data_IF_792881175975
#
_entry.id   IF_792881175975
#
_cell.length_a   1.000
_cell.length_b   1.000
_cell.length_c   1.000
_cell.angle_alpha   90.00
_cell.angle_beta   90.00
_cell.angle_gamma   90.00
#
_symmetry.space_group_name_H-M   'P 1'
#
loop_
_entity.id
_entity.type
_entity.pdbx_description
1 polymer ?
#
# COMPACT_ATOMS: atom_id res chain seq x y z
N UNK A 1 -18.45 -19.05 19.64
CA UNK A 1 -17.74 -18.41 18.64
C UNK A 1 -18.04 -17.08 18.89
N UNK A 2 -16.96 -16.31 19.27
CA UNK A 2 -17.10 -14.90 19.86
C UNK A 2 -16.85 -13.93 18.36
N UNK A 3 -17.07 -13.16 18.22
CA UNK A 3 -16.96 -12.28 16.84
C UNK A 3 -15.17 -11.83 17.38
N UNK A 4 -14.86 -11.02 18.64
CA UNK A 4 -13.53 -11.06 18.80
C UNK A 4 -12.64 -11.78 18.37
N UNK A 5 -12.59 -12.84 18.63
CA UNK A 5 -11.91 -14.46 18.55
C UNK A 5 -11.57 -14.39 16.66
N UNK A 6 -13.21 -14.17 15.57
CA UNK A 6 -13.16 -14.54 14.75
C UNK A 6 -12.37 -13.28 13.79
N UNK A 7 -12.24 -12.11 14.79
CA UNK A 7 -11.14 -10.92 14.01
C UNK A 7 -9.92 -11.02 14.63
N UNK A 8 -9.49 -11.52 15.39
CA UNK A 8 -8.14 -12.10 15.86
C UNK A 8 -7.41 -12.92 15.10
N UNK A 9 -8.32 -14.07 14.77
CA UNK A 9 -8.19 -15.38 13.83
C UNK A 9 -7.91 -14.47 11.88
N UNK A 10 -9.11 -13.73 11.81
CA UNK A 10 -8.78 -13.03 10.77
C UNK A 10 -7.69 -11.98 10.81
N UNK A 11 -6.82 -11.82 11.30
CA UNK A 11 -6.05 -10.53 11.47
C UNK A 11 -4.68 -11.48 11.10
N UNK A 12 -4.67 -12.72 11.95
CA UNK A 12 -3.46 -13.89 12.06
C UNK A 12 -3.54 -14.24 10.49
N UNK A 13 -4.32 -14.27 9.95
CA UNK A 13 -4.36 -15.04 8.90
C UNK A 13 -4.22 -14.37 7.90
N UNK A 14 -4.57 -12.79 8.21
CA UNK A 14 -3.99 -11.55 6.77
C UNK A 14 -2.69 -11.33 7.46
N UNK A 15 -2.22 -11.40 8.31
CA UNK A 15 -0.62 -11.27 8.84
C UNK A 15 0.48 -12.59 8.40
N UNK A 16 0.15 -13.82 8.10
CA UNK A 16 0.72 -14.64 7.84
C UNK A 16 1.83 -13.80 6.71
N UNK A 17 3.09 -14.30 7.06
CA UNK A 17 4.34 -13.81 5.96
C UNK A 17 5.30 -15.31 5.84
N UNK A 18 5.53 -15.33 4.93
CA UNK A 18 6.46 -16.71 4.72
C UNK A 18 7.15 -16.19 4.54
N UNK A 19 8.96 -16.50 4.96
CA UNK A 19 9.80 -16.10 4.50
C UNK A 19 10.43 -17.42 3.66
N UNK A 20 11.18 -17.15 2.41
CA UNK A 20 11.73 -18.25 1.63
C UNK A 20 12.92 -18.64 2.60
N UNK A 21 13.62 -19.55 1.81
CA UNK A 21 15.07 -20.46 3.01
C UNK A 21 15.92 -19.13 1.98
N UNK A 22 17.13 -18.77 3.15
CA UNK A 22 18.28 -17.59 2.44
C UNK A 22 18.98 -18.16 1.18
N UNK A 23 18.55 -17.68 0.53
CA UNK A 23 19.61 -17.95 -0.74
C UNK A 23 20.82 -17.30 -0.86
N UNK A 24 22.12 -18.05 -0.96
CA UNK A 24 23.74 -16.72 -1.00
C UNK A 24 23.73 -16.94 -2.72
N UNK A 25 24.42 -15.52 -2.89
CA UNK A 25 24.35 -15.37 -4.04
C UNK A 25 26.05 -15.95 -3.92
N UNK A 26 26.96 -15.62 -5.72
CA UNK A 26 28.29 -15.99 -5.71
C UNK A 26 29.47 -14.76 -4.84
N UNK A 27 28.68 -13.59 -4.85
CA UNK A 27 29.17 -12.39 -4.15
C UNK A 27 28.90 -12.46 -2.92
N UNK A 28 28.70 -13.55 -2.06
CA UNK A 28 28.42 -13.21 -0.72
C UNK A 28 26.90 -12.68 -0.22
N UNK A 29 26.09 -12.36 -1.09
CA UNK A 29 24.62 -11.82 -0.85
C UNK A 29 23.96 -12.83 -0.76
N UNK A 30 23.30 -12.40 0.69
CA UNK A 30 21.85 -13.39 0.97
C UNK A 30 21.11 -12.85 0.68
N UNK A 31 19.61 -13.55 -0.02
CA UNK A 31 18.38 -12.88 -0.05
C UNK A 31 17.35 -13.63 0.22
N UNK A 32 16.76 -12.94 1.14
CA UNK A 32 15.41 -13.67 1.78
C UNK A 32 14.22 -13.19 1.07
N UNK A 33 13.25 -13.78 0.28
CA UNK A 33 12.06 -13.39 0.05
C UNK A 33 11.03 -13.39 0.84
N UNK A 34 10.21 -12.43 0.67
CA UNK A 34 9.09 -12.27 1.74
C UNK A 34 7.56 -12.07 0.47
N UNK A 35 6.78 -13.13 1.03
CA UNK A 35 5.93 -13.59 1.02
C UNK A 35 4.41 -13.35 1.45
N UNK A 36 3.57 -12.33 1.39
CA UNK A 36 1.82 -12.21 2.22
C UNK A 36 0.92 -13.50 1.98
N UNK A 37 1.07 -14.33 2.66
CA UNK A 37 -0.58 -15.57 2.33
C UNK A 37 -1.79 -14.75 2.69
N UNK A 38 -2.62 -14.61 1.32
CA UNK A 38 -4.19 -14.22 2.04
C UNK A 38 -4.80 -15.13 2.43
N UNK A 39 -5.11 -15.66 3.28
CA UNK A 39 -5.70 -16.95 3.61
C UNK A 39 -7.23 -16.92 2.75
N UNK A 40 -8.28 -15.69 2.63
CA UNK A 40 -9.64 -16.15 2.31
C UNK A 40 -9.41 -15.94 1.11
N UNK A 41 -8.32 -15.56 0.10
CA UNK A 41 -7.91 -15.53 -1.24
C UNK A 41 -7.13 -16.75 -0.98
N UNK A 42 -6.64 -17.40 -0.93
CA UNK A 42 -5.59 -18.77 -1.09
C UNK A 42 -4.49 -17.68 -1.66
N UNK A 43 -4.59 -16.41 -2.48
CA UNK A 43 -3.67 -15.43 -2.99
C UNK A 43 -2.36 -15.14 -1.97
N UNK A 44 -1.03 -16.10 -2.74
CA UNK A 44 0.05 -15.38 -2.30
C UNK A 44 0.49 -13.98 -3.33
N UNK A 45 0.63 -13.25 -2.74
CA UNK A 45 1.68 -12.09 -3.34
C UNK A 45 2.92 -11.32 -2.39
N UNK A 46 3.81 -11.29 -3.98
CA UNK A 46 5.42 -10.65 -2.97
C UNK A 46 4.55 -9.13 -2.10
N UNK A 47 5.68 -9.17 -0.86
CA UNK A 47 6.01 -8.09 -0.05
C UNK A 47 7.47 -7.43 -0.54
N UNK A 48 8.28 -7.98 -0.64
CA UNK A 48 9.70 -7.37 -0.74
C UNK A 48 10.91 -8.65 -0.41
N UNK A 49 11.98 -8.23 -0.89
CA UNK A 49 13.29 -9.12 -0.48
C UNK A 49 13.81 -8.29 0.37
N UNK A 50 14.62 -9.12 1.47
CA UNK A 50 15.48 -8.69 2.20
C UNK A 50 17.05 -9.45 1.59
N UNK A 51 17.98 -7.88 1.11
CA UNK A 51 19.44 -8.20 1.28
C UNK A 51 20.13 -8.24 2.17
N UNK A 52 21.03 -9.07 2.01
CA UNK A 52 21.97 -9.01 3.53
C UNK A 52 23.45 -9.10 2.55
N UNK A 53 24.06 -8.06 2.61
CA UNK A 53 25.84 -7.76 1.84
C UNK A 53 26.43 -7.03 2.78
N UNK A 54 27.75 -7.69 2.90
CA UNK A 54 28.75 -7.57 4.01
C UNK A 54 28.22 -6.87 5.80
N UNK A 55 27.27 -7.73 6.40
CA UNK A 55 26.72 -7.11 7.32
C UNK A 55 25.71 -6.40 7.81
N UNK A 56 25.36 -5.37 6.28
CA UNK A 56 24.21 -4.44 5.67
C UNK A 56 23.09 -5.16 5.66
N UNK A 57 22.04 -4.93 5.61
CA UNK A 57 20.47 -5.05 5.34
C UNK A 57 20.10 -4.18 4.75
N UNK A 58 19.46 -4.69 3.72
CA UNK A 58 18.44 -3.42 2.51
C UNK A 58 17.64 -4.47 2.67
N UNK A 59 16.18 -3.15 2.47
CA UNK A 59 15.44 -4.21 2.21
C UNK A 59 14.05 -3.28 0.67
N UNK A 60 14.07 -4.23 0.26
CA UNK A 60 13.51 -3.98 -1.52
C UNK A 60 12.03 -4.49 -1.41
N UNK A 61 10.97 -3.46 -1.64
CA UNK A 61 9.62 -3.98 -1.61
C UNK A 61 9.53 -4.10 -2.86
N UNK A 62 8.53 -5.30 -3.20
CA UNK A 62 7.58 -5.36 -4.89
C UNK A 62 6.34 -4.68 -4.39
N UNK A 63 6.88 -3.00 -4.62
CA UNK A 63 5.52 -2.22 -4.74
C UNK A 63 5.16 -1.77 -6.36
N UNK A 64 4.13 -2.52 -6.58
CA UNK A 64 3.83 -1.85 -8.43
C UNK A 64 3.49 -0.60 -7.84
N UNK A 65 4.48 0.31 -8.32
CA UNK A 65 4.41 1.87 -8.80
C UNK A 65 3.62 1.99 -9.67
N UNK A 66 3.39 1.85 -10.85
CA UNK A 66 1.78 1.89 -11.71
C UNK A 66 0.78 1.72 -10.77
N UNK A 67 0.25 1.03 -10.64
CA UNK A 67 -0.79 1.06 -9.46
C UNK A 67 -1.05 2.32 -8.63
N UNK A 68 0.11 2.44 -7.82
CA UNK A 68 0.33 3.28 -6.72
C UNK A 68 -0.09 5.16 -7.83
N UNK A 69 0.69 4.86 -9.02
CA UNK A 69 0.57 6.44 -10.18
C UNK A 69 -0.62 6.35 -10.27
N UNK A 70 -1.30 5.50 -11.08
CA UNK A 70 -2.43 5.51 -11.35
C UNK A 70 -3.55 5.77 -10.28
N UNK A 71 -3.64 5.24 -9.08
CA UNK A 71 -4.31 5.87 -7.79
C UNK A 71 -4.43 7.22 -7.69
N UNK A 72 -3.03 7.83 -7.61
CA UNK A 72 -2.51 8.79 -7.86
C UNK A 72 -3.28 10.02 -8.73
N UNK A 73 -2.92 9.54 -10.27
CA UNK A 73 -3.68 10.21 -11.26
C UNK A 73 -5.18 10.50 -10.44
N UNK A 74 -5.99 9.10 -10.47
CA UNK A 74 -7.31 9.40 -10.34
C UNK A 74 -8.14 10.03 -9.54
N UNK A 75 -7.39 10.31 -8.01
CA UNK A 75 -7.88 10.99 -7.21
C UNK A 75 -7.42 12.56 -7.52
N UNK A 76 -5.93 12.65 -8.37
CA UNK A 76 -5.71 13.99 -8.82
C UNK A 76 -7.20 14.46 -9.64
N UNK A 77 -7.79 13.84 -11.09
CA UNK A 77 -8.73 14.40 -11.40
C UNK A 77 -10.17 14.02 -10.81
N UNK A 78 -10.18 13.42 -10.28
CA UNK A 78 -11.43 13.34 -9.16
C UNK A 78 -11.67 15.03 -8.42
N UNK A 79 -10.42 15.46 -7.91
CA UNK A 79 -9.61 16.50 -6.81
C UNK A 79 -10.02 17.40 -7.94
N UNK A 80 -9.85 17.96 -8.88
CA UNK A 80 -10.07 18.71 -10.27
C UNK A 80 -11.45 18.78 -10.43
N UNK A 81 -12.20 17.59 -10.76
CA UNK A 81 -13.44 17.51 -10.87
C UNK A 81 -14.55 18.18 -10.34
N UNK A 82 -13.99 17.93 -8.53
CA UNK A 82 -14.84 18.25 -7.61
C UNK A 82 -14.86 20.10 -7.17
N UNK A 83 -13.47 20.57 -7.83
CA UNK A 83 -13.23 21.90 -7.83
C UNK A 83 -14.10 22.70 -8.60
N UNK A 84 -13.70 22.05 -9.87
CA UNK A 84 -14.71 22.48 -11.03
C UNK A 84 -16.21 21.96 -10.96
N UNK A 85 -16.76 21.24 -10.26
CA UNK A 85 -17.92 20.87 -10.45
C UNK A 85 -18.67 21.81 -9.09
N UNK A 86 -17.86 21.76 -8.42
CA UNK A 86 -18.87 22.82 -6.70
C UNK A 86 -17.50 23.34 -6.06
N UNK A 87 -17.44 24.84 -6.85
CA UNK A 87 -15.95 25.48 -6.34
C UNK A 87 -16.13 25.73 -5.04
N UNK A 88 -15.32 25.53 -4.28
CA UNK A 88 -15.13 25.77 -2.70
C UNK A 88 -14.95 27.10 -2.11
N UNK A 89 -14.70 28.78 -3.53
CA UNK A 89 -14.99 29.48 -3.29
C UNK A 89 -16.25 29.98 -2.71
N UNK A 90 -16.03 30.81 -1.46
CA UNK A 90 -17.78 31.18 -1.56
C UNK A 90 -18.12 32.49 -1.89
N UNK A 91 -20.05 31.97 -2.30
CA UNK A 91 -20.44 32.97 -3.59
C UNK A 91 -20.35 33.99 -3.32
N UNK A 92 -19.65 34.52 -4.35
CA UNK A 92 -19.57 36.42 -4.25
C UNK A 92 -20.68 37.09 -5.06
N UNK A 93 -21.95 36.85 -4.24
CA UNK A 93 -22.87 37.59 -3.87
C UNK A 93 -22.48 39.40 -3.48
N UNK A 94 -22.40 40.39 -4.35
CA UNK A 94 -22.18 41.81 -4.61
C UNK A 94 -23.10 41.92 -3.24
N UNK A 95 -23.19 42.10 -1.98
CA UNK A 95 -24.58 42.89 -1.22
C UNK A 95 -23.74 44.64 -1.53
N UNK A 96 -24.29 44.97 -2.41
CA UNK A 96 -24.25 47.07 -2.54
C UNK A 96 -25.45 47.02 -1.83
N UNK A 97 -25.02 47.64 -1.16
CA UNK A 97 -26.54 48.34 -0.51
C UNK A 97 -27.17 49.50 -0.81
N UNK A 98 -28.00 49.86 -1.58
CA UNK A 98 -29.21 50.71 -2.02
C UNK A 98 -29.04 51.66 -0.82
N UNK A 99 -28.28 53.14 -1.20
CA UNK A 99 -28.36 53.96 -0.17
C UNK A 99 -29.86 54.80 -0.17
#
# INVERSE_FOLDING_TARGET
MNLREVLDRSADLSAARVYSDPYETVDGTTIITVTRYRAISGAAAPVGIFVVHNGQVSWEPAADVTRIALLGLATAVIATLAVLRRPPWPDLHFTGSPW
#
